data_IF_302853580787
#
_entry.id   IF_302853580787
#
_cell.length_a   1.000
_cell.length_b   1.000
_cell.length_c   1.000
_cell.angle_alpha   90.00
_cell.angle_beta   90.00
_cell.angle_gamma   90.00
#
_symmetry.space_group_name_H-M   'P 1'
#
loop_
_entity.id
_entity.type
_entity.pdbx_description
1 polymer ?
#
# COMPACT_ATOMS: atom_id res chain seq x y z
N UNK A 1 8.98 -21.86 -18.66
CA UNK A 1 8.98 -20.83 -17.13
C UNK A 1 8.33 -19.55 -17.44
N UNK A 2 8.37 -19.00 -18.31
CA UNK A 2 7.90 -17.38 -18.47
C UNK A 2 6.54 -17.49 -18.85
N UNK A 3 5.41 -18.39 -19.23
CA UNK A 3 3.87 -18.54 -19.20
C UNK A 3 3.17 -18.78 -18.05
N UNK A 4 3.94 -19.44 -16.77
CA UNK A 4 3.24 -19.20 -15.38
C UNK A 4 3.14 -17.91 -14.92
N UNK A 5 4.15 -17.22 -14.49
CA UNK A 5 4.73 -15.68 -14.23
C UNK A 5 3.96 -14.48 -14.86
N UNK A 6 3.71 -14.61 -16.12
CA UNK A 6 2.89 -13.87 -16.58
C UNK A 6 0.82 -13.94 -15.87
N UNK A 7 0.72 -15.19 -16.02
CA UNK A 7 -0.65 -15.24 -15.21
C UNK A 7 -0.46 -15.20 -14.21
N UNK A 8 -0.06 -15.64 -13.22
CA UNK A 8 0.14 -15.14 -11.84
C UNK A 8 0.19 -13.62 -11.47
N UNK A 9 1.10 -12.60 -12.44
CA UNK A 9 0.82 -11.03 -12.26
C UNK A 9 -0.31 -10.31 -12.94
N UNK A 10 -0.96 -11.37 -14.10
CA UNK A 10 -1.92 -11.23 -14.61
C UNK A 10 -3.45 -11.05 -13.37
N UNK A 11 -3.57 -12.44 -12.76
CA UNK A 11 -4.28 -12.65 -11.71
C UNK A 11 -4.14 -12.04 -10.59
N UNK A 12 -2.76 -11.42 -10.23
CA UNK A 12 -2.35 -10.55 -9.13
C UNK A 12 -3.23 -9.40 -9.44
N UNK A 13 -3.66 -8.78 -10.90
CA UNK A 13 -4.02 -7.65 -11.50
C UNK A 13 -5.16 -7.33 -11.15
N UNK A 14 -6.41 -8.45 -11.42
CA UNK A 14 -7.23 -8.40 -11.19
C UNK A 14 -7.59 -8.71 -9.67
N UNK A 15 -7.30 -9.70 -8.71
CA UNK A 15 -6.99 -9.28 -7.27
C UNK A 15 -7.24 -7.90 -6.81
N UNK A 16 -6.14 -7.39 -7.07
CA UNK A 16 -5.70 -5.71 -6.72
C UNK A 16 -6.71 -4.80 -6.94
N UNK A 17 -7.85 -4.63 -8.33
CA UNK A 17 -9.16 -4.26 -8.30
C UNK A 17 -10.14 -4.40 -7.77
N UNK A 18 -10.31 -5.71 -7.64
CA UNK A 18 -11.15 -5.92 -6.68
C UNK A 18 -11.28 -5.87 -5.56
N UNK A 19 -9.58 -5.49 -4.75
CA UNK A 19 -9.53 -5.55 -3.84
C UNK A 19 -9.75 -4.03 -3.81
N UNK A 20 -9.48 -3.08 -4.58
CA UNK A 20 -9.62 -1.62 -4.46
C UNK A 20 -11.47 -1.20 -4.51
N UNK A 21 -11.89 -2.02 -5.81
CA UNK A 21 -13.35 -1.82 -5.61
C UNK A 21 -14.15 -2.01 -4.55
N UNK A 22 -13.64 -3.25 -3.94
CA UNK A 22 -14.62 -3.32 -2.57
C UNK A 22 -14.27 -2.95 -1.33
N UNK A 23 -13.21 -2.94 -0.90
CA UNK A 23 -12.75 -2.41 0.13
C UNK A 23 -11.78 -0.99 0.56
N UNK A 24 -11.63 -0.18 -0.49
CA UNK A 24 -10.91 1.34 -0.79
C UNK A 24 -11.70 1.76 0.27
N UNK A 25 -12.44 1.86 0.86
CA UNK A 25 -13.25 2.93 1.78
C UNK A 25 -12.51 2.74 3.50
N UNK A 26 -12.74 1.67 3.58
CA UNK A 26 -11.94 0.30 4.68
C UNK A 26 -10.34 0.57 4.93
N UNK A 27 -9.77 0.62 3.46
CA UNK A 27 -8.59 0.77 4.21
C UNK A 27 -7.95 2.46 3.81
N UNK A 28 -8.53 3.24 3.29
CA UNK A 28 -8.79 4.23 3.31
C UNK A 28 -8.39 5.09 5.14
N UNK A 29 -9.83 4.78 5.50
CA UNK A 29 -10.08 5.01 7.00
C UNK A 29 -8.94 4.05 8.07
N UNK A 30 -8.94 3.05 7.75
CA UNK A 30 -7.90 2.31 8.36
C UNK A 30 -6.44 2.78 8.53
N UNK A 31 -6.05 3.44 6.87
CA UNK A 31 -4.83 4.50 7.08
C UNK A 31 -4.53 5.72 7.48
N UNK A 32 -6.03 6.40 7.59
CA UNK A 32 -5.98 7.83 8.27
C UNK A 32 -5.50 7.93 9.49
N UNK A 33 -6.16 6.61 10.34
CA UNK A 33 -5.91 6.94 11.83
C UNK A 33 -4.20 5.53 12.17
N UNK A 34 -3.63 4.88 11.01
CA UNK A 34 -2.88 4.09 11.60
C UNK A 34 -1.06 4.69 12.00
N UNK A 35 -1.26 4.42 13.04
CA UNK A 35 0.11 5.40 13.59
C UNK A 35 1.38 3.73 13.93
N UNK A 36 0.85 2.47 14.14
CA UNK A 36 1.41 1.30 14.71
C UNK A 36 1.65 -0.05 14.00
N UNK A 37 1.00 -0.20 13.13
CA UNK A 37 0.89 -1.52 12.33
C UNK A 37 1.45 -1.18 10.54
N UNK A 38 1.83 -2.02 9.63
CA UNK A 38 1.52 -2.42 8.64
C UNK A 38 0.46 -3.45 8.13
N UNK A 39 -0.30 -2.66 7.75
CA UNK A 39 -1.71 -3.78 6.88
C UNK A 39 -0.83 -3.73 5.43
N UNK A 40 -1.29 -5.22 5.27
CA UNK A 40 -0.51 -5.75 4.23
C UNK A 40 -2.24 -6.20 3.99
N UNK A 41 -2.25 -6.75 2.51
CA UNK A 41 -3.33 -7.17 1.47
C UNK A 41 -3.11 -8.26 0.06
N UNK A 42 -3.12 -9.40 0.84
CA UNK A 42 -2.82 -10.30 -0.26
C UNK A 42 -3.20 -10.39 -1.95
N UNK A 43 -2.39 -10.05 -2.82
CA UNK A 43 -2.68 -9.85 -4.24
C UNK A 43 -2.48 -11.28 -4.79
N UNK A 44 -1.71 -12.34 -4.40
CA UNK A 44 -1.35 -13.95 -4.86
C UNK A 44 -0.38 -13.68 -4.39
N UNK A 45 1.10 -13.88 -5.02
CA UNK A 45 2.05 -14.03 -5.80
C UNK A 45 2.50 -12.01 -4.89
N UNK A 46 2.33 -11.10 -4.36
CA UNK A 46 2.35 -10.46 -3.61
C UNK A 46 1.41 -9.65 -2.63
N UNK A 47 2.20 -9.12 -1.79
CA UNK A 47 1.48 -8.66 -0.19
C UNK A 47 1.64 -6.99 -0.45
N UNK A 48 0.31 -6.22 -0.56
CA UNK A 48 0.48 -5.34 -0.85
C UNK A 48 0.02 -3.75 0.36
N UNK A 49 0.67 -2.92 0.44
CA UNK A 49 0.32 -1.79 1.56
C UNK A 49 0.12 -0.37 0.85
N UNK A 50 -0.83 -0.11 1.91
CA UNK A 50 -1.43 1.69 0.94
C UNK A 50 -0.91 2.46 2.24
N UNK A 51 -0.73 4.22 1.88
CA UNK A 51 -0.32 5.10 2.60
C UNK A 51 0.87 4.53 3.56
N UNK A 52 -0.12 5.30 4.91
CA UNK A 52 0.92 5.01 5.87
C UNK A 52 1.71 3.56 6.61
N UNK A 53 0.97 2.31 6.11
CA UNK A 53 1.40 1.18 5.84
C UNK A 53 2.65 0.60 4.88
N UNK A 54 2.30 1.76 3.76
CA UNK A 54 3.18 1.95 2.34
C UNK A 54 4.51 2.43 2.87
N UNK A 55 4.53 3.51 3.36
CA UNK A 55 5.36 4.17 3.80
C UNK A 55 6.18 3.46 4.93
N UNK A 56 5.34 3.18 5.82
CA UNK A 56 6.52 1.94 6.87
C UNK A 56 6.77 1.01 5.99
N UNK A 57 6.47 0.38 5.19
CA UNK A 57 6.69 -0.88 4.57
C UNK A 57 8.39 -0.22 3.61
N UNK A 58 8.42 0.79 3.47
CA UNK A 58 9.00 1.20 2.48
C UNK A 58 11.01 1.85 3.29
N UNK A 59 10.16 2.03 4.83
CA UNK A 59 11.24 2.13 5.40
C UNK A 59 11.84 0.73 6.14
N UNK A 60 11.22 -0.38 6.19
CA UNK A 60 11.12 -1.72 6.65
C UNK A 60 12.37 -2.00 5.32
N UNK A 61 11.97 -1.60 4.13
CA UNK A 61 12.69 -2.32 2.57
C UNK A 61 12.84 -1.42 1.56
N UNK A 62 13.87 -0.23 2.24
CA UNK A 62 14.20 1.46 0.92
C UNK A 62 13.88 0.80 -0.43
N UNK A 63 14.30 -1.07 -1.29
CA UNK A 63 13.60 -1.26 -1.98
C UNK A 63 12.65 -1.93 -2.70
N UNK A 64 11.41 -2.05 -1.88
CA UNK A 64 10.48 -2.16 -2.63
C UNK A 64 9.90 -1.17 -3.18
N UNK A 65 9.28 -1.75 -4.52
CA UNK A 65 8.27 -1.18 -5.23
C UNK A 65 7.30 -0.17 -4.92
N UNK A 66 7.65 0.71 -4.83
CA UNK A 66 6.69 1.82 -4.36
C UNK A 66 5.45 2.29 -5.91
N UNK A 67 4.53 2.77 -6.12
CA UNK A 67 3.46 2.60 -7.35
C UNK A 67 2.49 3.77 -6.73
N UNK A 68 2.96 4.87 -7.38
CA UNK A 68 1.72 6.14 -6.75
C UNK A 68 0.67 5.64 -7.69
N UNK A 69 -1.10 5.42 -7.80
CA UNK A 69 -1.95 5.39 -8.43
C UNK A 69 -3.04 6.10 -8.11
N UNK A 70 -3.56 6.56 -9.07
CA UNK A 70 -5.16 7.41 -9.36
C UNK A 70 -6.18 6.41 -9.54
N UNK A 71 -7.01 6.72 -8.55
CA UNK A 71 -8.40 5.72 -9.00
C UNK A 71 -9.68 6.23 -9.00
N UNK A 72 -10.58 6.16 -9.98
CA UNK A 72 -11.72 6.76 -10.32
C UNK A 72 -12.34 6.98 -9.36
N UNK A 73 -12.73 6.54 -8.13
CA UNK A 73 -13.54 6.84 -6.96
C UNK A 73 -12.86 7.27 -6.01
N UNK A 74 -11.72 7.80 -6.19
CA UNK A 74 -10.96 8.54 -5.17
C UNK A 74 -10.11 10.01 -5.76
N UNK A 75 -10.76 11.08 -5.29
CA UNK A 75 -9.81 12.73 -5.66
C UNK A 75 -8.21 12.63 -5.75
N UNK A 76 -8.11 12.07 -4.78
CA UNK A 76 -6.34 12.52 -4.10
C UNK A 76 -5.64 10.99 -5.16
N UNK A 77 -4.38 10.96 -5.26
CA UNK A 77 -3.97 9.48 -5.72
C UNK A 77 -3.15 9.20 -4.31
N UNK A 78 -2.97 7.89 -4.48
CA UNK A 78 -2.64 7.28 -3.48
C UNK A 78 -1.10 6.84 -3.99
N UNK A 79 -0.66 6.03 -2.57
CA UNK A 79 0.71 5.10 -3.03
C UNK A 79 0.63 4.07 -1.98
N UNK A 80 0.77 2.73 -3.03
CA UNK A 80 0.79 1.37 -2.26
C UNK A 80 2.60 1.51 -2.70
N UNK A 81 2.94 0.28 -1.62
CA UNK A 81 4.35 -0.53 -1.82
C UNK A 81 3.89 -2.17 -1.72
N UNK A 82 4.91 -2.78 -2.54
CA UNK A 82 4.39 -4.43 -2.67
C UNK A 82 5.43 -4.83 -2.48
N UNK A 83 5.17 -6.33 -1.39
CA UNK A 83 6.29 -7.23 -1.21
C UNK A 83 6.04 -8.38 -1.86
N UNK A 84 6.85 -9.44 -2.28
CA UNK A 84 6.53 -10.94 -2.62
C UNK A 84 6.39 -11.40 -1.42
N UNK A 85 5.23 -12.58 -1.50
CA UNK A 85 5.54 -13.47 -0.85
C UNK A 85 6.80 -14.51 -0.19
N UNK A 86 8.13 -14.33 -0.91
CA UNK A 86 9.44 -14.34 -0.16
C UNK A 86 9.67 -13.50 0.45
N UNK A 87 9.42 -12.10 0.43
CA UNK A 87 9.81 -11.08 1.40
C UNK A 87 9.45 -10.58 2.36
N UNK A 88 7.86 -11.24 2.37
CA UNK A 88 7.21 -11.24 3.71
C UNK A 88 7.75 -12.30 4.42
N UNK A 89 7.54 -13.58 3.79
CA UNK A 89 8.08 -15.07 4.63
C UNK A 89 9.47 -14.54 5.13
N UNK A 90 10.32 -13.99 4.71
CA UNK A 90 12.02 -13.47 5.09
C UNK A 90 11.72 -13.18 6.23
N UNK A 91 10.82 -12.05 5.98
CA UNK A 91 10.81 -11.02 6.96
C UNK A 91 10.16 -11.21 8.40
N UNK A 92 9.20 -12.07 8.66
CA UNK A 92 8.41 -12.80 9.41
C UNK A 92 9.27 -14.04 10.07
N UNK A 93 10.34 -14.46 9.39
CA UNK A 93 11.23 -15.14 10.69
C UNK A 93 11.39 -14.37 12.10
N UNK A 94 11.70 -13.20 11.65
CA UNK A 94 12.35 -12.51 13.14
C UNK A 94 11.44 -11.23 13.32
N UNK A 95 10.27 -11.13 13.01
CA UNK A 95 9.09 -10.33 13.29
C UNK A 95 7.98 -10.86 13.28
N UNK A 96 6.69 -10.01 13.95
CA UNK A 96 5.58 -10.78 14.26
C UNK A 96 4.82 -10.02 13.25
N UNK A 97 4.34 -11.30 12.39
CA UNK A 97 3.39 -11.40 11.35
C UNK A 97 2.41 -11.77 11.89
N UNK A 98 1.05 -11.17 11.94
CA UNK A 98 -0.71 -11.69 12.35
C UNK A 98 -1.30 -11.97 10.80
N UNK A 99 -1.20 -12.76 10.27
CA UNK A 99 -2.27 -13.14 9.68
C UNK A 99 -3.68 -13.39 9.90
N UNK A 100 -4.60 -12.73 9.38
CA UNK A 100 -6.03 -12.31 10.04
C UNK A 100 -7.17 -12.79 8.81
N UNK A 101 -7.39 -14.28 8.42
CA UNK A 101 -8.00 -14.74 7.57
C UNK A 101 -7.00 -15.26 5.95
N UNK A 102 -7.96 -15.33 4.78
CA UNK A 102 -6.64 -15.78 3.76
C UNK A 102 -6.11 -14.25 3.27
N UNK A 103 -6.59 -13.30 2.94
CA UNK A 103 -5.86 -12.15 2.28
C UNK A 103 -5.81 -10.73 2.82
N UNK A 104 -5.50 -11.04 4.41
CA UNK A 104 -4.90 -9.97 5.29
C UNK A 104 -4.44 -10.56 6.32
N UNK A 105 -3.53 -9.66 6.51
CA UNK A 105 -2.42 -9.33 7.55
C UNK A 105 -1.79 -8.09 8.26
N UNK A 106 -1.15 -7.98 9.56
CA UNK A 106 -0.32 -6.88 10.25
C UNK A 106 0.98 -7.19 10.35
N UNK A 107 2.08 -6.57 9.86
CA UNK A 107 3.21 -6.32 10.74
C UNK A 107 2.87 -5.46 12.18
N UNK A 108 3.37 -5.72 13.13
CA UNK A 108 4.48 -4.86 13.77
C UNK A 108 5.27 -3.72 13.04
N UNK A 109 4.78 -2.53 13.21
CA UNK A 109 5.78 -1.62 12.55
C UNK A 109 6.88 -1.49 13.70
N UNK A 110 8.58 -1.90 13.15
CA UNK A 110 9.42 -1.77 14.47
C UNK A 110 9.21 -0.01 14.34
N UNK A 111 10.32 0.28 15.72
CA UNK A 111 10.21 1.85 15.86
C UNK A 111 10.08 2.89 14.89
N UNK A 112 9.76 3.08 13.74
CA UNK A 112 10.18 4.00 12.69
C UNK A 112 8.83 5.08 12.64
N UNK A 113 9.12 6.03 12.79
CA UNK A 113 8.13 7.69 13.28
C UNK A 113 7.18 7.86 11.99
N UNK A 114 6.14 8.17 11.56
CA UNK A 114 5.23 8.52 10.84
C UNK A 114 5.88 10.50 10.64
N UNK A 115 6.85 10.79 10.53
CA UNK A 115 7.05 12.44 10.61
C UNK A 115 7.47 12.97 9.61
N UNK A 116 7.97 11.64 8.12
CA UNK A 116 8.41 12.07 6.76
C UNK A 116 7.57 11.00 6.25
N UNK A 117 6.03 11.07 6.63
CA UNK A 117 5.25 10.29 5.79
C UNK A 117 4.56 11.68 4.44
N UNK A 118 4.05 12.59 5.62
CA UNK A 118 3.58 14.07 4.18
C UNK A 118 4.62 14.30 3.35
N UNK A 119 6.15 13.98 3.73
CA UNK A 119 6.97 14.60 2.72
C UNK A 119 7.12 13.78 1.37
N UNK A 120 7.38 12.30 2.09
CA UNK A 120 7.61 11.28 1.23
C UNK A 120 6.39 11.02 0.44
N UNK A 121 5.22 11.01 0.61
CA UNK A 121 3.97 10.54 -0.52
C UNK A 121 4.23 11.75 -1.20
N UNK A 122 4.11 13.39 -0.41
CA UNK A 122 4.13 14.34 -1.57
C UNK A 122 5.05 14.24 -3.04
N UNK A 123 6.17 13.75 -2.74
CA UNK A 123 7.72 13.08 -3.35
C UNK A 123 7.16 12.44 -4.08
N UNK A 124 6.60 11.14 -4.13
CA UNK A 124 6.20 9.88 -4.79
C UNK A 124 4.76 10.23 -5.74
N UNK A 125 3.99 10.68 -5.51
CA UNK A 125 3.02 11.46 -6.19
C UNK A 125 3.17 12.85 -7.19
N UNK A 126 4.49 13.23 -6.96
CA UNK A 126 4.64 14.78 -7.39
C UNK A 126 4.28 14.56 -8.60
N UNK A 127 3.88 13.82 -9.57
CA UNK A 127 3.50 13.70 -11.35
C UNK A 127 2.13 13.83 -11.48
N UNK A 128 1.65 13.26 -10.56
CA UNK A 128 0.11 13.06 -10.14
C UNK A 128 -0.37 14.52 -10.07
N UNK A 129 -1.21 14.85 -11.59
CA UNK A 129 -2.43 16.38 -11.68
C UNK A 129 -3.33 16.18 -10.42
N UNK A 130 -3.03 16.93 -8.88
CA UNK A 130 -4.02 17.26 -7.78
C UNK A 130 -5.21 17.91 -8.63
N UNK A 131 -6.36 17.59 -8.31
CA UNK A 131 -7.15 18.62 -9.19
C UNK A 131 -7.46 20.09 -8.20
N UNK A 132 -7.48 21.22 -8.85
CA UNK A 132 -7.06 22.32 -8.32
C UNK A 132 -8.75 22.55 -7.83
N UNK A 133 -9.00 22.40 -7.16
CA UNK A 133 -9.97 22.52 -6.04
C UNK A 133 -9.61 23.85 -4.81
N UNK A 134 -8.99 24.21 -5.36
CA UNK A 134 -8.45 25.56 -4.32
C UNK A 134 -8.43 27.13 -4.55
N UNK A 135 -9.78 27.12 -5.16
CA UNK A 135 -10.05 28.54 -5.52
C UNK A 135 -11.35 29.11 -5.26
N UNK A 136 -11.76 27.83 -4.35
CA UNK A 136 -13.42 28.84 -4.05
C UNK A 136 -13.78 28.46 -2.43
N UNK A 137 -13.06 28.96 -1.71
CA UNK A 137 -13.27 28.67 -0.19
C UNK A 137 -12.61 30.17 -0.05
N UNK A 138 -12.49 31.09 -0.39
CA UNK A 138 -12.34 32.60 0.16
C UNK A 138 -13.75 33.63 -0.28
N UNK A 139 -14.70 33.53 0.60
CA UNK A 139 -15.54 34.53 0.75
C UNK A 139 -15.64 35.00 1.55
#
# INVERSE_FOLDING_TARGET
>A
MRTSYKKEEERSGVRLIALLENQLQDILSREADNHTFIHLYCTGPYWVAFERSAYLLQRVSPRAMVTPMRLTTYPFPIVMVAWTDKELRAYSRTHLFLQEGDDYGRLSAPSYSLDGYRKWHTEEVGDFPVPQTSFLLKN
#
